data_IF_530509560113
#
_entry.id   IF_530509560113
#
_cell.length_a   1.000
_cell.length_b   1.000
_cell.length_c   1.000
_cell.angle_alpha   90.00
_cell.angle_beta   90.00
_cell.angle_gamma   90.00
#
_symmetry.space_group_name_H-M   'P 1'
#
loop_
_entity.id
_entity.type
_entity.pdbx_description
1 polymer ?
#
# COMPACT_ATOMS: atom_id res chain seq x y z
N UNK A 1 -1.71 25.10 40.20
CA UNK A 1 0.02 25.29 40.44
C UNK A 1 -0.38 24.28 41.54
N UNK A 2 1.07 23.26 41.56
CA UNK A 2 1.96 22.35 42.59
C UNK A 2 0.76 21.08 42.58
N UNK A 3 1.88 20.37 42.80
CA UNK A 3 1.22 18.43 42.46
C UNK A 3 2.69 18.62 43.93
N UNK A 4 1.80 17.27 44.00
CA UNK A 4 2.66 16.76 46.08
C UNK A 4 2.47 15.32 45.85
N UNK A 5 3.46 14.51 45.31
CA UNK A 5 3.63 12.73 45.62
C UNK A 5 3.81 12.75 46.98
N UNK A 6 3.20 11.04 47.78
CA UNK A 6 3.41 10.94 48.85
C UNK A 6 3.63 8.95 48.29
N UNK A 7 5.03 8.81 48.37
CA UNK A 7 5.12 7.25 48.14
C UNK A 7 5.39 7.02 49.59
N UNK A 8 5.15 5.15 49.71
CA UNK A 8 5.58 4.68 50.53
C UNK A 8 4.99 4.25 52.25
N UNK A 9 4.50 2.49 52.09
CA UNK A 9 4.94 2.24 53.48
C UNK A 9 4.79 0.56 52.67
N UNK A 10 5.74 -0.02 52.73
CA UNK A 10 6.47 -1.29 53.47
C UNK A 10 6.07 -1.79 54.79
N UNK A 11 6.40 -3.08 55.00
CA UNK A 11 6.86 -3.99 56.02
C UNK A 11 6.28 -5.12 56.06
N UNK A 12 7.16 -6.37 54.80
CA UNK A 12 8.00 -7.73 55.71
C UNK A 12 7.01 -8.01 56.71
N UNK A 13 7.00 -9.56 56.75
CA UNK A 13 6.72 -10.58 57.84
C UNK A 13 6.82 -11.86 57.23
N UNK A 14 8.37 -12.10 56.80
CA UNK A 14 8.52 -14.07 56.24
C UNK A 14 9.25 -14.00 58.31
N UNK A 15 8.86 -15.08 59.04
CA UNK A 15 9.60 -15.20 59.75
C UNK A 15 9.87 -17.05 59.03
N UNK A 16 11.27 -17.65 59.51
CA UNK A 16 12.04 -18.81 58.95
C UNK A 16 11.62 -19.98 60.16
N UNK A 17 11.64 -21.08 59.80
CA UNK A 17 12.51 -22.24 60.34
C UNK A 17 12.18 -22.68 61.44
N UNK A 18 11.81 -24.33 61.40
CA UNK A 18 12.43 -25.36 62.61
C UNK A 18 11.55 -26.19 63.11
N UNK A 19 11.55 -27.48 63.22
CA UNK A 19 12.86 -28.68 62.83
C UNK A 19 12.12 -30.26 62.85
N UNK A 20 12.65 -30.19 61.98
CA UNK A 20 13.61 -32.44 62.43
C UNK A 20 12.28 -33.29 62.60
N UNK A 21 12.21 -34.73 61.99
CA UNK A 21 12.62 -36.14 62.27
C UNK A 21 11.71 -37.01 61.87
N UNK A 22 11.91 -37.77 60.66
CA UNK A 22 13.10 -38.69 60.90
C UNK A 22 13.63 -39.53 59.39
N UNK A 23 14.45 -39.71 58.89
CA UNK A 23 15.30 -40.99 58.85
C UNK A 23 14.57 -42.34 58.02
N UNK A 24 14.53 -42.75 57.07
CA UNK A 24 16.09 -42.77 56.06
C UNK A 24 16.01 -44.07 55.01
N UNK A 25 15.82 -43.65 53.87
CA UNK A 25 16.93 -44.38 52.38
C UNK A 25 17.04 -43.72 51.37
N UNK A 26 18.35 -43.83 50.61
CA UNK A 26 18.90 -43.90 49.76
C UNK A 26 18.83 -45.27 49.41
N UNK A 27 18.63 -45.47 47.72
CA UNK A 27 19.66 -46.29 47.08
C UNK A 27 19.24 -45.53 45.49
N UNK A 28 19.83 -45.72 44.43
CA UNK A 28 20.20 -44.35 43.78
C UNK A 28 19.48 -45.09 42.18
N UNK A 29 19.40 -43.72 41.05
CA UNK A 29 19.37 -44.01 39.53
C UNK A 29 17.94 -44.34 39.19
N UNK A 30 17.46 -43.46 38.92
CA UNK A 30 16.62 -43.64 37.82
C UNK A 30 16.31 -42.25 37.40
N UNK A 31 16.99 -41.47 35.87
CA UNK A 31 16.62 -40.32 35.32
C UNK A 31 15.56 -40.58 35.03
N UNK A 32 14.50 -39.27 35.39
CA UNK A 32 13.19 -39.07 35.33
C UNK A 32 13.28 -38.27 33.92
N UNK A 33 12.76 -38.74 32.89
CA UNK A 33 12.77 -37.66 31.55
C UNK A 33 12.50 -36.41 32.13
N UNK A 34 12.50 -35.42 32.03
CA UNK A 34 12.10 -34.42 31.85
C UNK A 34 10.80 -34.30 30.86
N UNK A 35 10.54 -33.73 32.28
CA UNK A 35 8.48 -33.20 31.86
C UNK A 35 8.72 -32.50 30.52
N UNK A 36 8.51 -33.72 29.47
CA UNK A 36 7.72 -32.72 27.87
C UNK A 36 6.88 -31.60 28.30
N UNK A 37 7.79 -30.61 27.80
CA UNK A 37 7.09 -29.16 27.65
C UNK A 37 5.26 -29.45 26.84
N UNK A 38 4.74 -28.90 27.32
CA UNK A 38 3.43 -29.18 26.85
C UNK A 38 3.00 -28.78 25.14
N UNK A 39 2.73 -30.10 24.57
CA UNK A 39 2.83 -29.24 23.43
C UNK A 39 1.36 -28.46 22.90
N UNK A 40 2.01 -27.12 22.35
CA UNK A 40 1.36 -25.88 22.53
C UNK A 40 -0.42 -26.87 21.76
N UNK A 41 -1.14 -26.58 22.58
CA UNK A 41 -2.77 -26.63 22.17
C UNK A 41 -2.74 -25.51 21.10
N UNK A 42 -3.59 -25.69 20.16
CA UNK A 42 -3.69 -25.15 18.96
C UNK A 42 -4.88 -23.46 19.49
N UNK A 43 -3.71 -22.38 19.72
CA UNK A 43 -4.40 -21.00 20.04
C UNK A 43 -5.21 -20.44 19.47
N UNK A 44 -6.65 -19.82 19.77
CA UNK A 44 -7.41 -19.19 19.18
C UNK A 44 -7.08 -17.81 19.44
N UNK A 45 -6.73 -17.14 18.14
CA UNK A 45 -6.20 -15.73 18.24
C UNK A 45 -7.76 -14.91 17.22
N UNK A 46 -7.62 -13.73 17.75
CA UNK A 46 -8.51 -12.61 17.07
C UNK A 46 -10.18 -12.55 17.77
N UNK A 47 -10.19 -13.20 19.19
CA UNK A 47 -10.76 -13.13 20.11
C UNK A 47 -11.56 -11.94 21.02
N UNK A 48 -10.45 -11.01 20.63
CA UNK A 48 -10.50 -9.72 21.40
C UNK A 48 -10.34 -10.20 23.01
N UNK A 49 -8.62 -10.79 23.54
CA UNK A 49 -8.48 -10.85 24.54
C UNK A 49 -7.27 -9.76 24.83
N UNK A 50 -7.20 -9.77 25.87
CA UNK A 50 -6.49 -8.81 26.67
C UNK A 50 -5.14 -8.29 25.90
N UNK A 51 -4.12 -9.80 25.29
CA UNK A 51 -3.30 -9.57 24.68
C UNK A 51 -3.37 -9.47 23.15
N UNK A 52 -3.88 -8.99 22.76
CA UNK A 52 -4.57 -8.86 21.26
C UNK A 52 -4.72 -7.33 21.43
N UNK A 53 -4.31 -7.06 19.95
CA UNK A 53 -4.79 -5.60 19.54
C UNK A 53 -4.91 -5.41 18.09
N UNK A 54 -5.96 -5.04 17.75
CA UNK A 54 -6.34 -4.76 16.47
C UNK A 54 -5.96 -3.19 16.02
N UNK A 55 -5.44 -3.11 14.53
CA UNK A 55 -4.59 -2.37 13.59
C UNK A 55 -5.29 -2.27 12.43
N UNK A 56 -5.75 -1.42 12.10
CA UNK A 56 -5.83 -0.95 10.69
C UNK A 56 -4.94 -0.58 10.07
N UNK A 57 -3.71 -0.98 8.82
CA UNK A 57 -2.51 -0.47 8.28
C UNK A 57 -2.92 -0.91 6.86
N UNK A 58 -2.57 0.68 6.17
CA UNK A 58 -2.72 0.22 4.41
C UNK A 58 -4.34 -0.10 4.19
N UNK A 59 -5.27 0.12 5.01
CA UNK A 59 -6.64 -0.51 4.99
C UNK A 59 -6.69 -2.02 5.00
N UNK A 60 -6.07 -2.58 5.48
CA UNK A 60 -5.83 -3.87 5.72
C UNK A 60 -5.99 -4.21 7.34
N UNK A 61 -6.92 -4.99 7.95
CA UNK A 61 -6.78 -5.49 9.50
C UNK A 61 -5.32 -6.31 10.22
N UNK A 62 -4.97 -5.49 10.74
CA UNK A 62 -3.47 -6.40 11.49
C UNK A 62 -3.91 -7.22 13.16
N UNK A 63 -3.73 -8.55 13.05
CA UNK A 63 -4.06 -8.88 14.77
C UNK A 63 -2.56 -8.60 15.33
N UNK A 64 -1.96 -7.96 16.45
CA UNK A 64 -0.72 -8.23 17.24
C UNK A 64 -1.42 -9.30 18.43
N UNK A 65 -0.69 -9.77 18.75
CA UNK A 65 -1.12 -10.38 20.18
C UNK A 65 0.77 -10.76 20.66
N UNK A 66 0.64 -10.11 21.73
CA UNK A 66 1.28 -9.86 22.88
C UNK A 66 1.70 -11.47 23.86
N UNK A 67 2.80 -12.09 23.70
CA UNK A 67 3.28 -13.25 24.11
C UNK A 67 4.05 -12.91 25.30
N UNK A 68 4.57 -11.67 25.62
CA UNK A 68 4.92 -11.51 26.70
C UNK A 68 7.11 -11.20 26.10
N UNK A 69 7.28 -12.12 25.42
CA UNK A 69 8.59 -11.85 25.28
C UNK A 69 8.88 -11.43 23.64
N UNK A 70 7.72 -11.30 22.98
CA UNK A 70 7.70 -11.24 21.35
C UNK A 70 6.22 -10.93 20.96
N UNK A 71 6.08 -10.36 20.08
CA UNK A 71 4.82 -9.32 19.69
C UNK A 71 4.62 -10.11 18.15
N UNK A 72 3.65 -11.01 18.14
CA UNK A 72 3.27 -11.96 16.76
C UNK A 72 2.37 -11.43 16.07
N UNK A 73 2.24 -10.48 14.92
CA UNK A 73 1.74 -9.52 14.23
C UNK A 73 1.29 -11.31 12.72
N UNK A 74 -0.48 -10.79 13.09
CA UNK A 74 -1.08 -11.21 12.05
C UNK A 74 -2.11 -10.65 11.04
N UNK A 75 -2.42 -10.58 9.96
CA UNK A 75 -2.95 -10.67 8.93
C UNK A 75 -4.33 -11.74 8.43
N UNK A 76 -5.31 -11.46 7.73
CA UNK A 76 -6.34 -12.06 7.53
C UNK A 76 -5.98 -12.52 5.97
N UNK A 77 -6.43 -13.75 5.67
CA UNK A 77 -5.88 -14.55 4.83
C UNK A 77 -7.32 -15.92 4.64
N UNK A 78 -7.37 -15.83 3.26
CA UNK A 78 -8.28 -16.57 2.72
C UNK A 78 -8.01 -17.80 1.94
N UNK A 79 -8.28 -19.10 2.38
CA UNK A 79 -7.61 -20.27 1.72
C UNK A 79 -8.46 -20.35 0.77
N UNK A 80 -8.28 -20.80 -0.61
CA UNK A 80 -8.59 -20.46 -2.03
C UNK A 80 -9.18 -22.12 -2.29
N UNK A 81 -10.30 -22.54 -2.29
CA UNK A 81 -11.03 -24.10 -3.01
C UNK A 81 -11.41 -24.10 -3.71
N UNK A 82 -11.54 -25.39 -4.55
CA UNK A 82 -11.78 -25.79 -5.84
C UNK A 82 -13.38 -25.84 -5.21
N UNK A 83 -14.44 -25.03 -5.58
CA UNK A 83 -16.34 -24.84 -5.60
C UNK A 83 -16.77 -25.89 -6.60
N UNK A 84 -17.50 -26.66 -6.39
CA UNK A 84 -18.58 -26.68 -7.54
C UNK A 84 -19.80 -25.48 -7.86
N UNK A 85 -19.72 -24.96 -8.71
CA UNK A 85 -20.80 -23.77 -8.69
C UNK A 85 -21.55 -24.49 -9.90
N UNK A 86 -22.84 -23.68 -10.18
CA UNK A 86 -23.41 -23.66 -11.31
C UNK A 86 -22.99 -23.37 -12.71
N UNK A 87 -21.61 -22.63 -12.98
CA UNK A 87 -20.85 -22.37 -13.81
C UNK A 87 -19.65 -23.45 -13.82
N UNK A 88 -19.69 -24.82 -13.43
CA UNK A 88 -18.70 -25.59 -13.45
C UNK A 88 -17.71 -25.23 -11.89
N UNK A 89 -16.48 -26.13 -11.91
CA UNK A 89 -15.73 -26.33 -10.33
C UNK A 89 -14.81 -24.90 -10.58
N UNK A 90 -14.77 -23.90 -9.53
CA UNK A 90 -14.05 -22.50 -9.30
C UNK A 90 -13.46 -22.94 -7.86
N UNK A 91 -12.34 -22.16 -8.62
CA UNK A 91 -11.62 -21.60 -7.27
C UNK A 91 -12.03 -20.35 -6.48
N UNK A 92 -12.33 -20.94 -5.33
CA UNK A 92 -13.04 -19.46 -4.60
C UNK A 92 -12.63 -19.47 -3.42
N UNK A 93 -12.76 -18.27 -2.91
CA UNK A 93 -12.06 -17.79 -1.81
C UNK A 93 -13.24 -18.08 -0.48
N UNK A 94 -12.34 -19.56 0.84
CA UNK A 94 -13.18 -19.40 1.83
C UNK A 94 -13.78 -17.85 2.49
N UNK A 95 -14.82 -17.94 2.35
CA UNK A 95 -16.11 -16.95 3.56
C UNK A 95 -15.46 -16.00 4.45
N UNK A 96 -14.89 -17.00 5.32
CA UNK A 96 -14.28 -16.32 6.29
C UNK A 96 -12.82 -16.56 6.49
N UNK A 97 -12.08 -15.06 6.85
CA UNK A 97 -10.49 -15.33 6.94
C UNK A 97 -10.16 -16.16 8.16
N UNK A 98 -8.85 -16.82 8.22
CA UNK A 98 -8.07 -17.27 8.98
C UNK A 98 -6.97 -16.21 9.28
N UNK A 99 -6.31 -16.50 10.66
CA UNK A 99 -5.18 -15.75 10.84
C UNK A 99 -4.02 -16.28 10.49
N UNK A 100 -3.57 -15.31 9.51
CA UNK A 100 -1.91 -15.58 8.63
C UNK A 100 -0.54 -15.44 9.25
N UNK A 101 -0.02 -15.12 10.25
CA UNK A 101 1.24 -15.07 10.89
C UNK A 101 2.22 -14.58 9.72
N UNK A 102 2.42 -13.09 10.27
CA UNK A 102 2.72 -11.81 9.23
C UNK A 102 4.31 -12.24 9.17
N UNK A 103 4.27 -11.61 10.83
CA UNK A 103 5.82 -11.87 11.46
C UNK A 103 6.05 -11.43 12.68
N UNK A 104 7.57 -11.88 13.23
CA UNK A 104 7.37 -11.67 15.02
C UNK A 104 8.20 -10.60 14.84
N UNK A 105 7.86 -9.81 16.60
CA UNK A 105 8.73 -8.54 16.88
C UNK A 105 8.88 -8.65 17.77
N UNK A 106 10.42 -8.67 18.44
CA UNK A 106 11.43 -8.84 19.40
C UNK A 106 11.32 -7.38 20.10
N UNK A 107 10.36 -6.70 19.96
CA UNK A 107 10.16 -5.31 20.84
C UNK A 107 8.72 -5.04 21.28
N UNK A 108 8.34 -4.19 22.20
CA UNK A 108 6.99 -4.65 22.92
C UNK A 108 5.95 -3.82 22.27
N UNK A 109 5.06 -3.74 22.25
CA UNK A 109 3.58 -3.81 21.49
C UNK A 109 3.66 -2.51 20.69
N UNK A 110 4.08 -1.21 21.63
CA UNK A 110 3.99 0.04 20.67
C UNK A 110 5.01 0.39 19.48
N UNK A 111 5.83 -0.63 19.95
CA UNK A 111 7.25 -0.09 18.85
C UNK A 111 7.00 -1.65 17.35
N UNK A 112 6.59 -2.45 17.72
CA UNK A 112 6.15 -3.93 17.18
C UNK A 112 4.67 -3.06 15.78
N UNK A 113 3.81 -2.57 16.26
CA UNK A 113 2.80 -1.54 15.90
C UNK A 113 3.67 -0.39 14.98
N UNK A 114 4.61 0.30 15.31
CA UNK A 114 4.80 1.38 14.49
C UNK A 114 5.58 1.23 13.83
N UNK A 115 6.63 -0.15 13.71
CA UNK A 115 7.41 -0.92 12.81
C UNK A 115 6.48 -1.33 12.11
N UNK A 116 5.49 -1.81 11.83
CA UNK A 116 4.71 -2.61 11.04
C UNK A 116 4.24 -1.52 9.96
N UNK A 117 3.67 -0.20 10.41
CA UNK A 117 3.03 1.04 9.83
C UNK A 117 4.06 1.43 8.88
N UNK A 118 5.58 1.98 9.42
CA UNK A 118 6.69 1.93 9.02
C UNK A 118 6.81 0.70 7.42
N UNK A 119 6.65 0.08 8.24
CA UNK A 119 7.28 -1.33 7.01
C UNK A 119 6.19 -1.25 6.10
N UNK A 120 4.99 -1.01 6.23
CA UNK A 120 3.58 -0.92 5.46
C UNK A 120 3.94 0.30 4.22
N UNK A 121 4.14 1.36 4.84
CA UNK A 121 4.83 2.67 3.65
C UNK A 121 6.25 2.49 2.57
N UNK A 122 7.21 1.00 2.96
CA UNK A 122 7.79 0.46 2.01
C UNK A 122 7.45 -0.96 1.24
N UNK A 123 6.69 -1.63 1.45
CA UNK A 123 6.16 -2.59 0.69
C UNK A 123 5.06 -2.72 -0.15
N UNK A 124 4.28 -1.64 -0.72
CA UNK A 124 4.14 -1.25 -2.10
C UNK A 124 4.81 -1.60 -2.91
N UNK A 125 6.22 -1.83 -2.69
CA UNK A 125 7.54 -2.23 -3.35
C UNK A 125 7.11 -4.31 -3.57
N UNK A 126 6.94 -4.48 -4.88
CA UNK A 126 6.76 -6.09 -5.02
C UNK A 126 8.23 -6.47 -5.12
N UNK A 127 8.56 -7.55 -4.94
CA UNK A 127 9.60 -8.27 -4.79
C UNK A 127 10.42 -8.05 -5.83
N UNK A 128 11.81 -7.88 -6.11
CA UNK A 128 12.43 -8.38 -7.13
C UNK A 128 12.78 -9.49 -7.68
N UNK A 129 12.42 -10.46 -8.79
CA UNK A 129 13.21 -11.41 -9.18
C UNK A 129 14.30 -11.48 -9.72
N UNK A 130 15.09 -12.52 -9.39
CA UNK A 130 16.68 -12.67 -9.41
C UNK A 130 16.92 -12.27 -10.86
N UNK A 131 17.88 -11.67 -11.27
CA UNK A 131 18.58 -11.89 -12.05
C UNK A 131 19.07 -13.28 -12.89
N UNK A 132 19.27 -13.80 -13.74
CA UNK A 132 20.73 -14.59 -14.34
C UNK A 132 21.23 -14.00 -15.79
N UNK A 133 22.33 -13.88 -15.90
CA UNK A 133 23.62 -13.59 -16.76
C UNK A 133 23.14 -13.24 -18.19
N UNK A 134 23.15 -12.19 -18.74
CA UNK A 134 24.10 -11.38 -19.18
C UNK A 134 24.91 -12.18 -20.42
N UNK A 135 24.87 -11.47 -21.95
CA UNK A 135 25.99 -11.12 -22.43
C UNK A 135 25.19 -9.80 -23.14
N UNK A 136 26.53 -8.83 -24.06
CA UNK A 136 26.40 -7.15 -24.55
C UNK A 136 26.89 -7.58 -26.21
N UNK A 137 26.12 -7.04 -26.97
CA UNK A 137 26.85 -6.74 -28.44
C UNK A 137 26.56 -5.31 -28.89
N UNK A 138 27.25 -4.57 -29.35
CA UNK A 138 27.12 -3.26 -30.10
C UNK A 138 26.28 -2.90 -31.07
N UNK A 139 26.60 -1.72 -31.73
CA UNK A 139 26.72 -0.68 -32.96
C UNK A 139 25.25 -0.24 -33.64
N UNK A 140 25.06 0.88 -32.92
CA UNK A 140 25.39 2.25 -33.93
C UNK A 140 24.52 2.36 -35.41
N UNK A 141 23.91 3.29 -35.65
CA UNK A 141 23.71 4.03 -37.13
C UNK A 141 23.58 5.34 -36.62
N UNK A 142 24.75 6.24 -36.96
CA UNK A 142 24.32 7.78 -37.07
C UNK A 142 23.71 7.97 -38.54
N UNK A 143 23.43 9.13 -38.83
CA UNK A 143 22.52 9.68 -40.13
C UNK A 143 22.11 11.03 -39.96
N UNK A 144 22.80 11.86 -40.07
CA UNK A 144 22.62 13.75 -39.82
C UNK A 144 22.44 13.98 -41.45
N UNK A 145 21.33 15.10 -41.60
CA UNK A 145 21.43 15.55 -42.04
C UNK A 145 20.52 17.14 -41.79
N UNK A 146 21.18 18.68 -42.09
CA UNK A 146 21.09 19.42 -41.59
C UNK A 146 20.86 20.60 -43.03
N UNK A 147 19.61 21.65 -42.90
CA UNK A 147 19.83 23.15 -43.49
C UNK A 147 18.53 23.75 -43.04
N UNK A 148 18.56 24.86 -42.08
CA UNK A 148 18.86 26.43 -42.01
C UNK A 148 17.74 27.24 -42.68
N UNK A 149 17.39 28.24 -41.95
CA UNK A 149 17.09 29.48 -42.41
C UNK A 149 16.05 30.50 -41.72
N UNK A 150 15.88 31.32 -40.68
CA UNK A 150 16.17 32.51 -40.15
C UNK A 150 14.08 32.85 -40.68
N UNK A 151 14.00 34.25 -39.95
CA UNK A 151 12.98 34.70 -38.95
C UNK A 151 12.00 35.54 -38.82
N UNK A 152 10.82 35.67 -38.71
CA UNK A 152 9.69 36.63 -38.56
C UNK A 152 8.87 37.09 -37.09
N UNK A 153 9.33 38.28 -37.13
CA UNK A 153 9.05 39.09 -35.82
C UNK A 153 7.12 38.86 -35.60
N UNK A 154 6.61 38.84 -34.32
CA UNK A 154 5.59 39.24 -33.73
C UNK A 154 4.11 39.55 -33.85
N UNK A 155 3.24 38.71 -33.42
CA UNK A 155 2.20 39.34 -32.41
C UNK A 155 2.26 38.73 -31.20
N UNK A 156 1.39 39.66 -30.25
CA UNK A 156 1.48 39.41 -28.46
C UNK A 156 0.77 38.20 -27.94
N UNK A 157 0.95 37.83 -27.08
CA UNK A 157 0.37 37.37 -25.76
C UNK A 157 -0.58 36.22 -25.38
N UNK A 158 -0.10 35.29 -25.48
CA UNK A 158 -0.94 34.45 -24.21
C UNK A 158 0.49 33.51 -23.24
N UNK A 159 0.54 33.96 -21.94
CA UNK A 159 1.74 33.45 -20.99
C UNK A 159 2.25 32.36 -20.94
N UNK A 160 3.70 32.20 -21.50
CA UNK A 160 4.03 31.03 -20.93
C UNK A 160 3.98 30.03 -20.17
N UNK A 161 2.96 29.24 -20.22
CA UNK A 161 3.00 27.81 -19.08
C UNK A 161 4.00 26.94 -19.06
N UNK A 162 4.45 27.44 -18.12
CA UNK A 162 6.11 26.89 -18.01
C UNK A 162 5.59 24.86 -17.70
N UNK A 163 6.17 24.35 -18.47
CA UNK A 163 5.75 22.82 -19.11
C UNK A 163 7.55 22.51 -19.34
N UNK A 164 7.50 22.09 -17.85
CA UNK A 164 8.90 21.16 -17.74
C UNK A 164 9.04 20.55 -16.13
N UNK A 165 9.03 21.02 -15.09
CA UNK A 165 8.91 20.75 -13.70
C UNK A 165 8.14 20.08 -12.85
N UNK A 166 7.04 19.99 -13.12
CA UNK A 166 6.04 20.17 -12.23
C UNK A 166 5.40 17.75 -12.38
N UNK A 167 6.35 17.52 -12.83
CA UNK A 167 5.86 15.63 -12.99
C UNK A 167 4.89 15.49 -11.72
N UNK A 168 5.82 15.70 -10.36
CA UNK A 168 5.65 15.73 -8.74
C UNK A 168 5.25 16.40 -8.47
N UNK A 169 4.66 17.64 -8.44
CA UNK A 169 4.14 18.66 -7.90
C UNK A 169 2.45 18.19 -7.62
N UNK A 170 2.24 18.65 -6.15
CA UNK A 170 0.92 18.33 -5.76
C UNK A 170 -0.07 19.71 -6.08
N UNK A 171 -0.91 19.26 -7.28
CA UNK A 171 -1.93 20.94 -7.17
C UNK A 171 -3.09 21.12 -6.27
N UNK A 172 -2.87 21.79 -5.53
CA UNK A 172 -3.85 21.93 -4.07
C UNK A 172 -4.75 22.79 -4.30
N UNK A 173 -6.27 22.93 -4.17
CA UNK A 173 -7.26 23.84 -4.25
C UNK A 173 -8.83 23.30 -3.98
N UNK A 174 -9.68 24.00 -4.44
CA UNK A 174 -10.92 23.51 -4.24
C UNK A 174 -11.73 22.84 -5.98
N UNK A 175 -12.26 21.61 -5.80
CA UNK A 175 -13.02 21.05 -6.41
C UNK A 175 -13.93 21.96 -7.75
N UNK A 176 -13.58 22.37 -8.48
CA UNK A 176 -14.98 22.85 -9.33
C UNK A 176 -15.75 22.03 -10.27
N UNK A 177 -15.28 20.69 -11.16
CA UNK A 177 -15.58 19.84 -11.47
C UNK A 177 -14.90 18.90 -12.04
N UNK A 178 -15.71 17.77 -12.86
CA UNK A 178 -14.61 17.05 -13.49
C UNK A 178 -15.43 16.41 -14.97
N UNK A 179 -15.09 15.75 -15.81
CA UNK A 179 -15.90 15.10 -16.78
C UNK A 179 -14.92 15.20 -18.13
N UNK A 180 -15.42 14.65 -19.00
CA UNK A 180 -14.74 13.99 -20.46
C UNK A 180 -15.21 15.25 -21.15
N UNK A 181 -13.70 15.52 -21.87
CA UNK A 181 -13.22 17.01 -22.13
C UNK A 181 -12.79 16.74 -23.51
N UNK A 182 -12.89 17.49 -24.87
CA UNK A 182 -12.23 17.47 -25.83
C UNK A 182 -10.83 18.05 -25.70
N UNK A 183 -9.65 17.08 -26.11
CA UNK A 183 -8.52 18.33 -26.43
C UNK A 183 -7.67 18.03 -27.27
N UNK A 184 -7.41 18.87 -28.04
CA UNK A 184 -6.49 19.20 -29.23
C UNK A 184 -5.65 18.38 -29.25
N UNK A 185 -5.89 17.04 -30.33
CA UNK A 185 -4.53 16.65 -31.12
C UNK A 185 -3.21 17.34 -31.39
N UNK A 186 -2.01 16.95 -30.98
CA UNK A 186 -1.05 17.61 -31.79
C UNK A 186 -0.20 16.45 -32.94
N UNK A 187 -0.69 15.71 -32.66
CA UNK A 187 -0.26 14.90 -34.10
C UNK A 187 -0.99 14.95 -35.40
N UNK A 188 0.28 15.29 -36.78
CA UNK A 188 -0.32 16.00 -37.97
C UNK A 188 -1.18 14.83 -38.78
N UNK A 189 -1.65 13.44 -38.19
CA UNK A 189 -2.29 12.56 -39.11
C UNK A 189 -3.05 12.24 -38.04
N UNK A 190 -4.39 12.43 -38.42
CA UNK A 190 -5.51 12.13 -37.69
C UNK A 190 -6.55 13.20 -36.86
N UNK A 191 -7.58 12.32 -35.86
CA UNK A 191 -8.65 13.18 -35.42
C UNK A 191 -8.13 14.76 -35.08
N UNK A 192 -8.80 15.98 -34.94
CA UNK A 192 -8.20 17.01 -34.20
C UNK A 192 -8.23 17.10 -32.74
N UNK A 193 -9.05 16.63 -32.36
CA UNK A 193 -9.65 16.45 -30.99
C UNK A 193 -9.44 14.80 -30.30
N UNK A 194 -9.18 14.76 -29.63
CA UNK A 194 -9.09 13.78 -28.70
C UNK A 194 -10.04 13.97 -27.07
N UNK A 195 -11.32 12.92 -26.81
CA UNK A 195 -11.94 12.97 -25.82
C UNK A 195 -10.95 11.87 -24.65
N UNK A 196 -11.00 12.62 -23.31
CA UNK A 196 -10.42 12.27 -22.49
C UNK A 196 -11.03 13.04 -20.82
N UNK A 197 -10.48 12.31 -19.76
CA UNK A 197 -11.48 13.01 -18.59
C UNK A 197 -10.53 13.72 -17.87
N UNK A 198 -11.01 15.05 -17.47
CA UNK A 198 -10.41 15.96 -17.07
C UNK A 198 -11.17 16.53 -15.49
N UNK A 199 -10.45 17.09 -14.22
CA UNK A 199 -10.80 17.88 -13.67
C UNK A 199 -9.91 19.21 -13.47
N UNK A 200 -10.53 20.01 -13.24
CA UNK A 200 -11.04 21.20 -12.47
C UNK A 200 -11.10 22.11 -11.28
N UNK A 201 -9.83 22.70 -10.52
CA UNK A 201 -9.25 23.11 -9.67
C UNK A 201 -9.14 24.43 -9.81
N UNK A 202 -10.21 25.01 -8.70
CA UNK A 202 -9.05 26.66 -8.27
C UNK A 202 -8.88 26.50 -7.23
N UNK A 203 -7.35 26.64 -7.56
CA UNK A 203 -5.63 27.35 -6.93
C UNK A 203 -5.94 28.66 -6.75
N UNK A 204 -4.84 29.21 -5.74
CA UNK A 204 -4.27 30.47 -5.72
C UNK A 204 -4.40 31.35 -6.82
N UNK A 205 -3.38 30.58 -7.67
CA UNK A 205 -3.53 31.22 -9.14
C UNK A 205 -4.01 30.98 -10.24
N UNK A 206 -5.44 30.90 -9.63
CA UNK A 206 -6.37 30.73 -10.58
C UNK A 206 -7.09 29.40 -11.01
N UNK A 207 -7.39 28.88 -11.87
CA UNK A 207 -8.22 27.11 -12.67
C UNK A 207 -6.74 26.61 -13.01
N UNK A 208 -6.96 25.29 -12.42
CA UNK A 208 -5.96 24.25 -13.38
C UNK A 208 -6.59 23.63 -13.84
N UNK A 209 -6.29 23.31 -14.64
CA UNK A 209 -7.17 21.66 -15.30
C UNK A 209 -6.06 20.30 -15.52
N UNK A 210 -6.45 19.56 -14.79
CA UNK A 210 -5.81 17.96 -14.79
C UNK A 210 -6.51 16.99 -15.77
N UNK A 211 -5.56 16.24 -16.60
CA UNK A 211 -6.13 15.70 -17.49
C UNK A 211 -5.67 14.12 -17.21
N UNK A 212 -6.32 12.96 -17.36
CA UNK A 212 -6.03 11.53 -17.57
C UNK A 212 -7.29 10.92 -17.08
N UNK A 213 -7.47 9.82 -17.94
CA UNK A 213 -8.01 8.57 -17.23
C UNK A 213 -8.07 8.26 -15.84
N UNK A 214 -6.93 7.93 -15.06
CA UNK A 214 -6.63 7.52 -14.36
C UNK A 214 -6.83 8.91 -12.60
N UNK A 215 -8.05 9.63 -13.28
CA UNK A 215 -8.00 10.50 -11.88
C UNK A 215 -9.80 10.10 -11.90
N UNK A 216 -10.39 9.42 -12.88
CA UNK A 216 -11.60 9.00 -12.24
C UNK A 216 -11.45 7.50 -11.36
N UNK A 217 -10.51 6.89 -11.24
CA UNK A 217 -10.09 5.65 -10.23
C UNK A 217 -9.68 6.91 -9.10
N UNK A 218 -8.79 7.60 -8.93
CA UNK A 218 -8.10 8.45 -8.05
C UNK A 218 -9.71 9.25 -7.36
N UNK A 219 -10.57 10.25 -7.94
CA UNK A 219 -11.69 10.53 -7.35
C UNK A 219 -12.74 9.40 -6.66
N UNK A 220 -13.02 8.52 -7.30
CA UNK A 220 -14.04 7.41 -6.59
C UNK A 220 -13.24 7.05 -5.27
N UNK A 221 -11.60 6.55 -5.23
CA UNK A 221 -11.01 6.33 -4.48
C UNK A 221 -11.11 7.17 -2.95
N UNK A 222 -10.93 8.55 -3.36
CA UNK A 222 -10.63 9.64 -2.64
C UNK A 222 -12.43 9.96 -1.78
N UNK A 223 -13.29 9.66 -2.36
CA UNK A 223 -14.51 10.33 -2.61
C UNK A 223 -14.92 11.75 -2.48
N UNK A 224 -13.75 12.34 -3.23
CA UNK A 224 -13.87 14.13 -3.12
C UNK A 224 -15.42 14.65 -3.95
N UNK A 225 -15.86 15.05 -3.65
CA UNK A 225 -17.17 16.23 -4.04
C UNK A 225 -16.47 17.32 -4.50
N UNK A 226 -17.98 17.98 -5.37
CA UNK A 226 -17.32 19.75 -6.01
C UNK A 226 -17.69 20.41 -5.13
N UNK A 227 -16.76 21.46 -4.68
CA UNK A 227 -16.40 21.76 -3.53
C UNK A 227 -16.06 21.77 -2.29
N UNK A 228 -15.25 20.79 -2.57
CA UNK A 228 -14.35 19.97 -1.79
C UNK A 228 -12.79 20.74 -1.61
N UNK A 229 -12.32 20.91 -0.64
CA UNK A 229 -10.47 21.38 -0.88
C UNK A 229 -9.85 20.16 -0.98
N UNK A 230 -8.88 19.93 -1.93
CA UNK A 230 -7.91 18.70 -2.29
C UNK A 230 -6.84 19.15 -2.59
N UNK A 231 -5.66 18.18 -2.20
CA UNK A 231 -4.56 18.04 -2.86
C UNK A 231 -4.34 16.82 -3.78
N UNK A 232 -3.55 17.26 -5.22
CA UNK A 232 -3.87 15.68 -6.35
C UNK A 232 -2.72 15.99 -7.03
N UNK A 233 -2.37 15.00 -7.29
CA UNK A 233 -0.92 14.78 -7.30
C UNK A 233 -0.46 13.80 -8.49
N UNK A 234 -0.29 13.93 -9.26
CA UNK A 234 0.13 12.86 -10.48
C UNK A 234 1.40 11.76 -9.69
N UNK A 235 1.43 10.59 -9.87
CA UNK A 235 1.84 9.33 -9.60
C UNK A 235 3.20 8.88 -10.26
N UNK A 236 3.21 7.89 -11.01
CA UNK A 236 3.83 6.65 -11.76
C UNK A 236 2.95 6.42 -13.20
N UNK A 237 3.15 6.37 -14.23
CA UNK A 237 2.65 5.51 -15.12
C UNK A 237 2.54 4.12 -15.04
N UNK A 238 1.36 3.17 -15.01
CA UNK A 238 1.14 2.26 -14.89
C UNK A 238 0.33 1.29 -16.42
N UNK A 239 1.09 0.02 -16.60
CA UNK A 239 0.24 -0.47 -17.96
C UNK A 239 -1.54 -1.21 -17.77
N UNK A 240 -2.14 -0.93 -18.25
CA UNK A 240 -3.62 -1.26 -18.10
C UNK A 240 -3.77 -1.62 -19.82
N UNK A 241 -4.90 -3.00 -19.69
CA UNK A 241 -4.87 -3.48 -20.59
C UNK A 241 -5.92 -2.47 -21.56
N UNK A 242 -5.40 -2.74 -22.71
CA UNK A 242 -6.32 -1.55 -23.73
C UNK A 242 -7.77 -2.13 -24.09
N UNK A 243 -8.92 -1.38 -24.25
CA UNK A 243 -10.36 -1.63 -24.50
C UNK A 243 -10.42 -0.71 -25.43
N UNK A 244 -11.15 -1.20 -26.90
CA UNK A 244 -11.69 -0.52 -27.36
C UNK A 244 -13.35 0.30 -26.36
N UNK A 245 -13.55 1.26 -27.39
CA UNK A 245 -14.76 2.19 -26.45
C UNK A 245 -16.25 1.15 -26.31
N UNK A 246 -16.32 -0.20 -27.00
CA UNK A 246 -17.28 -1.04 -27.06
C UNK A 246 -16.59 -2.16 -26.05
N UNK A 247 -15.68 -1.96 -25.39
CA UNK A 247 -15.61 -2.55 -24.03
C UNK A 247 -14.34 -3.72 -24.48
N UNK A 248 -13.98 -4.11 -25.62
CA UNK A 248 -13.65 -5.39 -26.05
C UNK A 248 -11.87 -5.37 -25.98
N UNK A 249 -11.02 -6.38 -25.50
CA UNK A 249 -10.02 -6.11 -25.73
C UNK A 249 -9.34 -6.00 -26.62
N UNK A 250 -8.16 -4.78 -26.85
CA UNK A 250 -7.19 -4.16 -28.21
C UNK A 250 -6.66 -5.63 -28.26
N UNK A 251 -6.20 -6.25 -29.05
CA UNK A 251 -5.47 -7.59 -29.49
C UNK A 251 -3.91 -7.30 -30.55
N UNK A 252 -3.23 -7.42 -30.08
CA UNK A 252 -2.03 -6.94 -31.70
C UNK A 252 -1.12 -8.63 -31.52
N UNK A 253 -0.94 -9.01 -32.60
CA UNK A 253 -0.47 -10.04 -32.65
C UNK A 253 -0.82 -11.40 -31.86
N UNK A 254 -1.97 -11.81 -31.21
CA UNK A 254 -2.49 -12.59 -30.15
C UNK A 254 -2.17 -12.33 -28.93
N UNK A 255 -1.80 -11.15 -28.47
CA UNK A 255 -1.35 -10.52 -27.13
C UNK A 255 -1.83 -9.37 -27.32
N UNK A 256 -2.72 -9.16 -25.89
CA UNK A 256 -3.71 -7.98 -25.79
C UNK A 256 -2.48 -6.83 -25.62
N UNK A 257 -2.60 -5.94 -26.11
CA UNK A 257 -2.30 -4.45 -26.11
C UNK A 257 -2.13 -4.06 -24.51
N UNK A 258 -1.38 -3.08 -24.20
CA UNK A 258 -1.54 -2.54 -22.72
C UNK A 258 -1.44 -1.10 -23.18
N UNK A 259 -1.93 -0.02 -22.77
CA UNK A 259 -1.43 1.27 -22.57
C UNK A 259 -0.84 2.02 -21.30
N UNK A 260 -0.43 2.91 -21.91
CA UNK A 260 0.35 3.64 -20.39
C UNK A 260 -0.79 4.73 -19.94
N UNK A 261 -1.48 4.29 -18.54
CA UNK A 261 -2.31 5.18 -17.93
C UNK A 261 -1.49 5.63 -16.77
N UNK A 262 -1.81 7.53 -16.60
CA UNK A 262 -1.15 7.93 -14.89
C UNK A 262 -1.83 7.52 -14.02
N UNK A 263 -1.30 7.03 -13.09
CA UNK A 263 -1.84 7.51 -11.74
C UNK A 263 -2.26 8.45 -10.70
N UNK A 264 -3.31 8.66 -10.17
CA UNK A 264 -3.40 10.22 -9.56
C UNK A 264 -3.55 9.63 -7.81
N UNK A 265 -3.18 10.72 -7.21
CA UNK A 265 -3.88 10.67 -6.08
C UNK A 265 -4.25 11.71 -5.63
N UNK A 266 -5.15 11.50 -4.79
CA UNK A 266 -6.19 12.85 -4.35
C UNK A 266 -6.47 12.48 -3.14
N UNK A 267 -6.07 13.93 -1.83
CA UNK A 267 -6.12 13.98 -0.69
C UNK A 267 -7.06 14.97 -0.55
N UNK A 268 -7.82 15.15 0.85
CA UNK A 268 -8.88 15.82 1.15
C UNK A 268 -7.84 16.70 2.29
N UNK A 269 -8.54 17.58 2.09
CA UNK A 269 -8.02 18.33 3.37
C UNK A 269 -8.87 19.46 4.61
#
# INVERSE_FOLDING_TARGET
MAATYLFRAFADLFPSRSAVTQASHVPPATAAPSEAQPIAQPREIGTGAPNETFVTIGGVLHLFVDEGDCVAQFKPAFEETPCETRFGTKILPELAPYWSLLREHRAPLKEAIATAIRGNVGLTAAPPVQRDAAVPVAQEFQGEDETQHLPVRRRAAREHVQRGDDIRAATTGKVLGWGEEKFPNRKPTGRPFYTSFAMHIETAMGERTLQGEGLKDAIAQSGCRVGDSVSVRRLEKIKVPAFTDGGKPVMKNGQQVLWDKWLWSIKRR
#
